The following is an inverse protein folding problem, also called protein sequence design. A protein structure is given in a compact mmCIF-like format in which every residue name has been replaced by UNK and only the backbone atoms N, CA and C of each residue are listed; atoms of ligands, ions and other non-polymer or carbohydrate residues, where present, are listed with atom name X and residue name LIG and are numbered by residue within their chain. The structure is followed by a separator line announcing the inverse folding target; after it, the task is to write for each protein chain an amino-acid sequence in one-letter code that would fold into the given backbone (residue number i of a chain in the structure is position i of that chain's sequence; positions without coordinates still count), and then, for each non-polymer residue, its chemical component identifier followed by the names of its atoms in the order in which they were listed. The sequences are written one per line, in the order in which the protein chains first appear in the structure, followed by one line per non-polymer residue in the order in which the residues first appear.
data_IF_954394671794
#
_entry.id   IF_954394671794
#
_cell.length_a   1.000
_cell.length_b   1.000
_cell.length_c   1.000
_cell.angle_alpha   90.00
_cell.angle_beta   90.00
_cell.angle_gamma   90.00
#
_symmetry.space_group_name_H-M   'P 1'
#
loop_
_entity.id
_entity.type
_entity.pdbx_description
1 polymer ?
#
# COMPACT_ATOMS: atom_id res chain seq x y z
N UNK A 1 -28.35 -21.71 2.58
CA UNK A 1 -27.47 -20.76 1.33
C UNK A 1 -27.48 -18.97 2.00
N UNK A 2 -26.11 -18.96 1.56
CA UNK A 2 -26.07 -17.04 2.02
C UNK A 2 -25.65 -16.45 0.66
N UNK A 3 -25.57 -14.86 0.62
CA UNK A 3 -24.26 -14.00 0.61
C UNK A 3 -22.98 -14.91 -0.20
N UNK A 4 -22.22 -14.05 -1.28
CA UNK A 4 -20.98 -14.55 -0.44
C UNK A 4 -20.47 -13.07 -0.90
N UNK A 5 -18.68 -13.62 -0.07
CA UNK A 5 -17.83 -12.51 -0.01
C UNK A 5 -17.83 -11.32 -1.36
N UNK A 6 -17.14 -12.14 -2.21
CA UNK A 6 -17.18 -12.10 -3.83
C UNK A 6 -17.85 -11.90 -4.90
N UNK A 7 -19.36 -11.70 -4.52
CA UNK A 7 -20.49 -11.13 -4.94
C UNK A 7 -20.35 -9.84 -5.47
N UNK A 8 -19.64 -9.02 -5.00
CA UNK A 8 -19.42 -7.60 -6.38
C UNK A 8 -18.97 -7.58 -7.57
N UNK A 9 -18.07 -8.34 -7.72
CA UNK A 9 -17.43 -9.22 -9.16
C UNK A 9 -19.00 -9.29 -9.88
N UNK A 10 -20.13 -9.87 -9.34
CA UNK A 10 -21.01 -9.92 -10.38
C UNK A 10 -21.62 -8.35 -10.76
N UNK A 11 -22.05 -8.05 -9.21
CA UNK A 11 -22.88 -6.65 -9.08
C UNK A 11 -22.08 -5.97 -10.43
N UNK A 12 -21.14 -5.73 -10.03
CA UNK A 12 -19.91 -4.75 -10.99
C UNK A 12 -20.73 -5.10 -12.82
N UNK A 13 -20.12 -6.26 -13.17
CA UNK A 13 -20.15 -7.02 -14.71
C UNK A 13 -21.71 -6.70 -15.06
N UNK A 14 -22.99 -7.10 -14.30
CA UNK A 14 -24.20 -7.07 -14.34
C UNK A 14 -25.21 -5.50 -14.12
N UNK A 15 -24.46 -5.30 -13.00
CA UNK A 15 -25.02 -3.71 -12.70
C UNK A 15 -26.55 -4.08 -12.45
N UNK A 16 -25.80 -5.15 -11.10
CA UNK A 16 -27.08 -5.48 -10.19
C UNK A 16 -26.53 -4.81 -8.94
N UNK A 17 -27.66 -4.71 -7.93
CA UNK A 17 -27.35 -4.95 -6.53
C UNK A 17 -28.14 -5.98 -5.60
N UNK A 18 -27.57 -6.84 -5.47
CA UNK A 18 -27.80 -8.44 -5.17
C UNK A 18 -28.19 -7.97 -3.84
N UNK A 19 -27.80 -7.31 -2.77
CA UNK A 19 -28.16 -7.39 -1.38
C UNK A 19 -29.98 -7.05 -1.33
N UNK A 20 -29.98 -5.55 -2.17
CA UNK A 20 -31.16 -5.11 -2.59
C UNK A 20 -32.17 -6.39 -3.03
N UNK A 21 -31.70 -6.94 -3.71
CA UNK A 21 -32.28 -8.11 -4.73
C UNK A 21 -32.87 -8.92 -3.58
N UNK A 22 -31.73 -9.15 -2.58
CA UNK A 22 -32.31 -9.92 -1.57
C UNK A 22 -33.46 -9.92 -0.36
N UNK A 23 -33.24 -8.67 -0.31
CA UNK A 23 -34.34 -7.76 1.01
C UNK A 23 -35.54 -7.77 0.16
N UNK A 24 -35.53 -7.67 -0.89
CA UNK A 24 -36.80 -7.09 -1.96
C UNK A 24 -37.41 -8.50 -1.83
N UNK A 25 -36.94 -9.76 -2.41
CA UNK A 25 -37.39 -11.20 -2.23
C UNK A 25 -37.47 -11.20 -1.16
N UNK A 26 -37.20 -11.32 -0.26
CA UNK A 26 -37.23 -11.57 1.88
C UNK A 26 -38.85 -10.97 2.17
N UNK A 27 -38.95 -9.89 1.44
CA UNK A 27 -40.28 -8.82 1.51
C UNK A 27 -41.34 -9.43 1.06
N UNK A 28 -41.22 -10.23 -0.18
CA UNK A 28 -41.99 -11.30 -0.81
C UNK A 28 -42.12 -10.47 -2.08
N UNK A 29 -41.56 -9.24 -2.56
CA UNK A 29 -41.67 -9.17 -4.11
C UNK A 29 -41.07 -9.80 -5.01
N UNK A 30 -41.59 -9.88 -6.35
CA UNK A 30 -41.14 -11.05 -7.54
C UNK A 30 -39.84 -10.20 -7.63
N UNK A 31 -39.02 -10.51 -8.61
CA UNK A 31 -37.38 -10.00 -9.06
C UNK A 31 -37.81 -9.24 -9.93
N UNK A 32 -36.99 -7.97 -10.16
CA UNK A 32 -37.52 -7.00 -11.28
C UNK A 32 -36.57 -7.38 -12.27
N UNK A 33 -36.47 -8.55 -12.96
CA UNK A 33 -35.36 -8.74 -13.92
C UNK A 33 -35.98 -10.54 -14.14
N UNK A 34 -35.67 -10.60 -15.51
CA UNK A 34 -35.70 -11.87 -16.49
C UNK A 34 -34.59 -12.52 -16.32
N UNK A 35 -34.01 -13.75 -16.79
CA UNK A 35 -33.07 -13.83 -17.52
C UNK A 35 -32.07 -13.59 -18.67
N UNK A 36 -33.15 -13.00 -19.75
CA UNK A 36 -32.98 -12.21 -20.52
C UNK A 36 -32.58 -10.77 -20.49
N UNK A 37 -32.64 -10.24 -19.35
CA UNK A 37 -32.58 -9.06 -18.98
C UNK A 37 -30.80 -9.05 -18.47
N UNK A 38 -30.07 -10.24 -18.31
CA UNK A 38 -28.88 -10.31 -18.17
C UNK A 38 -28.17 -10.46 -18.89
N UNK A 39 -27.12 -9.24 -18.87
CA UNK A 39 -26.30 -9.31 -19.76
C UNK A 39 -24.89 -8.71 -19.10
N UNK A 40 -23.67 -9.58 -19.17
CA UNK A 40 -22.80 -9.54 -18.50
C UNK A 40 -21.49 -8.15 -19.37
N UNK A 41 -21.29 -7.16 -18.56
CA UNK A 41 -20.46 -6.62 -19.81
C UNK A 41 -19.07 -6.28 -18.86
N UNK A 42 -17.91 -5.90 -19.80
CA UNK A 42 -16.71 -5.69 -19.41
C UNK A 42 -16.01 -7.05 -18.32
N UNK A 43 -15.37 -6.76 -17.54
CA UNK A 43 -14.54 -7.98 -16.67
C UNK A 43 -14.29 -6.94 -15.41
N UNK A 44 -14.37 -7.89 -14.10
CA UNK A 44 -14.09 -7.57 -13.01
C UNK A 44 -13.12 -7.85 -12.18
N UNK A 45 -12.40 -7.37 -11.16
CA UNK A 45 -11.71 -8.30 -10.26
C UNK A 45 -11.42 -7.80 -8.81
N UNK A 46 -11.52 -8.70 -8.09
CA UNK A 46 -11.58 -8.48 -6.53
C UNK A 46 -10.13 -9.05 -6.16
N UNK A 47 -9.95 -8.05 -5.42
CA UNK A 47 -8.82 -8.15 -4.59
C UNK A 47 -9.45 -7.94 -2.75
N UNK A 48 -8.88 -9.59 -2.00
CA UNK A 48 -9.02 -9.48 -0.62
C UNK A 48 -7.88 -8.72 0.22
N UNK A 49 -7.95 -7.23 0.44
CA UNK A 49 -7.25 -6.58 1.07
C UNK A 49 -7.20 -7.24 2.82
N UNK A 50 -6.28 -8.31 3.27
CA UNK A 50 -6.22 -9.02 4.84
C UNK A 50 -5.27 -8.30 5.23
N UNK A 51 -5.12 -7.80 6.53
CA UNK A 51 -4.28 -7.41 7.48
C UNK A 51 -3.12 -9.17 7.57
N UNK A 52 -2.58 -9.32 6.99
CA UNK A 52 -1.86 -10.30 6.86
C UNK A 52 -0.33 -10.34 6.66
N UNK A 53 0.81 -10.48 7.18
CA UNK A 53 2.32 -10.56 6.84
C UNK A 53 2.17 -11.96 5.81
N UNK A 54 2.09 -11.94 4.68
CA UNK A 54 2.45 -12.64 3.46
C UNK A 54 3.80 -13.60 3.32
N UNK A 55 4.94 -12.19 3.63
CA UNK A 55 6.02 -13.04 3.80
C UNK A 55 6.56 -13.80 5.09
N UNK A 56 5.85 -13.96 5.98
CA UNK A 56 5.67 -14.41 7.16
C UNK A 56 4.81 -16.01 7.38
N UNK A 57 4.64 -16.51 6.11
CA UNK A 57 3.42 -17.05 6.07
C UNK A 57 2.05 -16.95 6.34
N UNK A 58 1.12 -15.78 5.76
CA UNK A 58 0.58 -15.15 5.92
C UNK A 58 -0.18 -14.81 7.46
N UNK A 59 0.63 -15.10 8.03
CA UNK A 59 0.49 -15.09 9.70
C UNK A 59 -0.74 -13.25 9.75
N UNK A 60 -1.77 -13.61 11.05
CA UNK A 60 -2.56 -12.43 11.31
C UNK A 60 -1.59 -11.28 11.49
N UNK A 61 -1.79 -9.99 10.82
CA UNK A 61 -0.95 -8.63 11.64
C UNK A 61 -2.13 -7.89 11.98
N UNK A 62 -2.26 -8.20 13.10
CA UNK A 62 -2.72 -7.45 14.37
C UNK A 62 -2.26 -6.03 14.79
N UNK A 63 -3.11 -5.36 15.00
CA UNK A 63 -2.38 -4.13 15.73
C UNK A 63 -3.80 -2.26 15.64
N UNK A 64 -3.03 -1.12 15.34
CA UNK A 64 -3.62 -0.24 15.14
C UNK A 64 -3.38 0.32 13.77
N UNK A 65 -4.77 1.00 13.18
CA UNK A 65 -4.55 1.24 11.50
C UNK A 65 -4.19 2.81 11.86
N UNK A 66 -2.94 3.33 11.31
CA UNK A 66 -2.37 4.76 11.93
C UNK A 66 -2.69 5.65 10.55
N UNK A 67 -3.14 5.03 9.24
CA UNK A 67 -3.25 5.53 8.28
C UNK A 67 -4.41 5.05 7.23
N UNK A 68 -4.99 5.36 6.65
CA UNK A 68 -5.97 4.86 5.80
C UNK A 68 -6.26 5.75 4.68
N UNK A 69 -6.01 5.23 3.39
CA UNK A 69 -6.60 6.15 1.94
C UNK A 69 -6.97 5.47 1.28
N UNK A 70 -8.31 4.88 0.65
CA UNK A 70 -9.03 4.32 -0.18
C UNK A 70 -8.50 5.15 -1.63
N UNK A 71 -8.30 4.18 -2.79
CA UNK A 71 -8.01 4.50 -3.53
C UNK A 71 -9.76 4.77 -4.61
N UNK A 72 -9.30 5.47 -5.59
CA UNK A 72 -10.29 6.20 -6.02
C UNK A 72 -10.50 6.41 -7.67
N UNK A 73 -11.42 6.68 -8.17
CA UNK A 73 -11.77 7.02 -9.93
C UNK A 73 -12.51 5.94 -10.43
N UNK A 74 -12.54 6.17 -11.64
CA UNK A 74 -13.02 5.40 -12.74
C UNK A 74 -13.31 3.68 -12.45
N UNK A 75 -14.04 3.40 -12.45
CA UNK A 75 -14.44 1.40 -12.10
C UNK A 75 -13.26 0.70 -11.20
N UNK A 76 -13.70 2.20 -10.00
CA UNK A 76 -12.68 1.52 -8.89
C UNK A 76 -14.25 1.37 -7.40
N UNK A 77 -14.06 0.32 -6.73
CA UNK A 77 -15.06 0.67 -5.50
C UNK A 77 -14.24 -0.15 -4.61
N UNK A 78 -14.51 -0.22 -3.51
CA UNK A 78 -13.92 -0.35 -2.15
C UNK A 78 -15.29 -0.50 -1.50
N UNK A 79 -15.20 -1.65 -0.88
CA UNK A 79 -15.71 -2.08 0.75
C UNK A 79 -15.03 -2.49 1.33
N UNK A 80 -15.13 -1.12 2.20
CA UNK A 80 -14.04 -1.28 3.67
C UNK A 80 -14.88 -1.48 4.93
N UNK A 81 -14.58 -2.40 5.96
CA UNK A 81 -14.96 -2.57 7.07
C UNK A 81 -14.11 -1.90 8.25
N UNK A 82 -13.10 -0.99 7.83
CA UNK A 82 -12.24 -0.33 8.99
C UNK A 82 -11.91 1.33 8.27
N UNK A 83 -11.61 1.94 9.70
CA UNK A 83 -11.47 3.32 9.11
C UNK A 83 -9.76 3.62 10.07
N UNK A 84 -9.00 4.98 9.81
CA UNK A 84 -8.18 5.50 10.08
C UNK A 84 -8.34 4.82 11.90
N UNK A 85 -7.34 5.10 12.61
CA UNK A 85 -7.78 4.31 13.71
C UNK A 85 -7.82 2.87 14.24
N UNK A 86 -9.30 2.23 13.80
CA UNK A 86 -9.09 1.30 13.53
C UNK A 86 -8.56 -0.07 14.12
N UNK A 87 -8.72 -0.76 15.08
CA UNK A 87 -8.03 -1.71 15.73
C UNK A 87 -8.33 -3.30 14.79
N UNK A 88 -7.27 -3.80 14.50
CA UNK A 88 -7.40 -5.16 13.77
C UNK A 88 -7.20 -6.30 15.12
N UNK A 89 -8.31 -6.79 15.80
CA UNK A 89 -8.19 -7.73 17.01
C UNK A 89 -7.89 -9.24 16.19
N UNK A 90 -7.34 -9.80 16.98
CA UNK A 90 -7.05 -11.30 17.11
C UNK A 90 -8.77 -12.21 16.63
N UNK A 91 -9.69 -11.42 17.07
CA UNK A 91 -10.88 -12.28 17.20
C UNK A 91 -11.66 -12.76 15.75
N UNK A 92 -11.96 -12.03 14.61
CA UNK A 92 -12.12 -11.89 13.87
C UNK A 92 -11.34 -12.03 12.63
N UNK A 93 -11.76 -12.39 11.63
CA UNK A 93 -11.48 -12.55 10.06
C UNK A 93 -10.24 -11.24 9.98
N UNK A 94 -8.81 -11.47 9.27
CA UNK A 94 -8.48 -10.42 8.88
C UNK A 94 -8.60 -9.54 7.93
N UNK A 95 -9.88 -9.77 7.27
CA UNK A 95 -9.87 -9.18 6.02
C UNK A 95 -10.32 -7.58 6.18
N UNK A 96 -9.98 -6.70 5.49
CA UNK A 96 -9.98 -5.19 6.71
C UNK A 96 -10.79 -4.26 5.14
N UNK A 97 -10.67 -5.02 3.58
CA UNK A 97 -11.37 -4.38 2.81
C UNK A 97 -11.31 -5.70 1.69
N UNK A 98 -11.99 -5.25 0.70
CA UNK A 98 -12.34 -5.44 -0.75
C UNK A 98 -12.10 -4.49 -1.76
N UNK A 99 -10.79 -4.47 -2.72
CA UNK A 99 -11.09 -3.76 -3.27
C UNK A 99 -11.46 -4.30 -4.74
N UNK A 100 -12.11 -3.81 -5.52
CA UNK A 100 -13.07 -4.03 -6.93
C UNK A 100 -12.58 -3.60 -7.85
N UNK A 101 -12.31 -3.96 -9.01
CA UNK A 101 -12.01 -2.99 -10.32
C UNK A 101 -12.81 -3.70 -11.30
N UNK A 102 -13.30 -3.04 -12.04
CA UNK A 102 -14.03 -3.00 -13.67
C UNK A 102 -13.37 -2.46 -14.87
N UNK A 103 -13.69 -2.96 -16.05
CA UNK A 103 -12.97 -2.59 -17.33
C UNK A 103 -13.96 -3.01 -18.17
N UNK A 104 -13.61 -2.97 -19.72
CA UNK A 104 -14.01 -3.29 -20.78
C UNK A 104 -13.36 -4.57 -21.03
N UNK A 105 -12.12 -4.70 -20.62
CA UNK A 105 -11.56 -5.79 -21.00
C UNK A 105 -10.61 -6.18 -19.69
N UNK A 106 -10.51 -7.71 -19.50
CA UNK A 106 -9.87 -7.91 -18.19
C UNK A 106 -8.23 -7.60 -18.75
N UNK A 107 -7.31 -7.28 -19.50
CA UNK A 107 -6.25 -6.77 -19.40
C UNK A 107 -6.36 -5.53 -18.56
N UNK A 108 -7.38 -4.65 -18.92
CA UNK A 108 -7.40 -3.15 -18.59
C UNK A 108 -7.89 -3.20 -16.88
N UNK A 109 -8.86 -3.97 -16.46
CA UNK A 109 -9.29 -4.46 -14.82
C UNK A 109 -7.70 -4.84 -14.54
N UNK A 110 -6.69 -5.86 -14.92
CA UNK A 110 -5.72 -5.86 -14.20
C UNK A 110 -4.66 -4.52 -14.19
N UNK A 111 -4.88 -3.93 -15.17
CA UNK A 111 -4.20 -2.33 -15.21
C UNK A 111 -4.44 -1.82 -14.01
N UNK A 112 -5.80 -1.48 -13.50
CA UNK A 112 -6.46 -0.49 -13.00
C UNK A 112 -6.65 -1.03 -11.31
N UNK A 113 -6.63 -2.27 -11.45
CA UNK A 113 -6.20 -3.42 -10.00
C UNK A 113 -4.84 -2.57 -9.47
N UNK A 114 -4.14 -2.76 -10.50
CA UNK A 114 -2.52 -2.28 -10.07
C UNK A 114 -2.36 -1.13 -9.70
N UNK A 115 -3.54 -0.03 -10.24
CA UNK A 115 -3.17 0.92 -10.18
C UNK A 115 -3.80 1.99 -8.81
N UNK A 116 -5.02 1.13 -8.33
CA UNK A 116 -5.62 0.93 -7.24
C UNK A 116 -4.93 0.41 -5.86
N UNK A 117 -4.47 -1.08 -6.16
CA UNK A 117 -3.69 -1.39 -5.28
C UNK A 117 -2.02 -0.32 -4.91
N UNK A 118 -1.58 0.36 -5.74
CA UNK A 118 -0.67 1.10 -5.72
C UNK A 118 -0.80 2.53 -4.43
N UNK A 119 -2.33 2.99 -5.05
CA UNK A 119 -2.95 3.93 -3.93
C UNK A 119 -3.48 3.59 -2.94
N UNK A 120 -3.31 2.36 -2.83
CA UNK A 120 -4.24 1.95 -1.47
C UNK A 120 -3.01 2.12 -0.08
N UNK A 121 -3.37 3.47 0.99
CA UNK A 121 -2.55 2.97 1.63
C UNK A 121 -3.01 3.12 2.98
N UNK A 122 -2.69 2.02 3.53
CA UNK A 122 -2.79 1.35 5.23
C UNK A 122 -1.55 0.75 5.82
N UNK A 123 -1.43 1.97 6.55
CA UNK A 123 -0.20 1.73 7.74
C UNK A 123 -0.44 1.25 9.19
N UNK A 124 0.11 1.30 9.35
CA UNK A 124 0.33 0.32 11.05
C UNK A 124 0.06 -1.06 10.74
N UNK A 125 -0.34 -1.39 9.81
CA UNK A 125 -0.36 -2.80 9.90
C UNK A 125 0.41 -3.22 8.53
N UNK A 126 0.32 -4.93 8.50
CA UNK A 126 0.96 -5.59 7.11
C UNK A 126 -0.14 -5.88 6.65
N UNK A 127 0.07 -5.89 5.29
CA UNK A 127 -1.48 -6.31 4.27
C UNK A 127 -0.89 -7.13 3.37
N UNK A 128 -2.05 -7.61 2.67
CA UNK A 128 -2.03 -8.62 1.06
C UNK A 128 -1.41 -7.59 -0.08
N UNK A 129 -1.38 -6.83 0.10
CA UNK A 129 -1.59 -5.57 -1.09
C UNK A 129 -0.40 -5.80 -1.84
N UNK A 130 0.81 -6.55 -1.00
CA UNK A 130 2.30 -6.44 -2.46
C UNK A 130 2.14 -7.72 -2.93
N UNK A 131 1.40 -9.01 -2.14
CA UNK A 131 1.14 -9.75 -3.05
C UNK A 131 0.13 -9.93 -3.96
N UNK A 132 -0.60 -9.49 -4.00
CA UNK A 132 -1.71 -9.27 -4.59
C UNK A 132 -1.07 -8.60 -6.22
N UNK A 133 -0.43 -7.19 -5.86
CA UNK A 133 0.37 -6.95 -7.00
C UNK A 133 1.29 -7.77 -7.69
N UNK A 134 2.19 -8.90 -7.06
CA UNK A 134 3.16 -9.77 -7.12
C UNK A 134 1.89 -11.00 -8.57
N UNK A 135 0.96 -11.10 -8.06
CA UNK A 135 -0.06 -11.73 -8.93
C UNK A 135 -0.65 -11.41 -10.17
N UNK A 136 -0.86 -9.92 -10.05
CA UNK A 136 -1.81 -9.72 -10.99
C UNK A 136 -0.61 -9.21 -12.25
N UNK A 137 0.78 -9.18 -11.75
CA UNK A 137 2.17 -9.38 -12.62
C UNK A 137 2.66 -10.68 -13.29
N UNK A 138 1.91 -11.63 -12.52
CA UNK A 138 2.42 -13.24 -12.85
C UNK A 138 2.13 -13.51 -14.11
N UNK A 139 2.71 -13.61 -15.04
CA UNK A 139 2.57 -14.20 -16.72
C UNK A 139 1.36 -15.21 -16.72
N UNK A 140 1.51 -16.36 -15.53
CA UNK A 140 0.56 -17.35 -16.13
C UNK A 140 -1.41 -16.93 -15.38
N UNK A 141 -1.39 -16.09 -14.61
CA UNK A 141 -2.63 -14.96 -13.89
C UNK A 141 -2.88 -14.24 -15.17
N UNK A 142 -1.88 -13.26 -15.91
CA UNK A 142 -2.14 -12.50 -17.07
C UNK A 142 -2.72 -13.34 -18.30
N UNK A 143 -2.34 -14.53 -18.32
CA UNK A 143 -2.99 -15.52 -19.96
C UNK A 143 -3.99 -16.30 -19.23
N UNK A 144 -4.81 -16.65 -17.68
CA UNK A 144 -6.02 -16.44 -17.06
C UNK A 144 -5.61 -18.25 -17.51
N UNK A 145 -4.52 -19.09 -17.30
CA UNK A 145 -4.06 -20.29 -17.54
C UNK A 145 -3.66 -20.64 -16.09
N UNK A 146 -4.39 -20.55 -15.17
CA UNK A 146 -3.92 -20.94 -13.54
C UNK A 146 -5.03 -21.56 -13.48
N UNK A 147 -4.56 -22.51 -12.23
CA UNK A 147 -5.45 -23.51 -11.36
C UNK A 147 -5.52 -23.18 -9.87
N UNK A 148 -6.19 -23.69 -9.49
CA UNK A 148 -6.62 -23.70 -7.43
C UNK A 148 -4.77 -24.14 -7.06
N UNK A 149 -3.89 -24.81 -8.04
CA UNK A 149 -2.38 -24.78 -7.30
C UNK A 149 -2.08 -23.69 -7.57
N UNK A 150 -1.89 -22.96 -8.35
CA UNK A 150 -1.14 -21.53 -8.68
C UNK A 150 -0.47 -20.96 -7.60
N UNK A 151 -0.79 -20.90 -6.74
CA UNK A 151 0.07 -19.81 -5.15
C UNK A 151 0.51 -21.29 -4.87
N UNK A 152 0.50 -22.37 -4.52
CA UNK A 152 1.56 -23.10 -4.24
C UNK A 152 2.88 -23.45 -5.24
N UNK A 153 2.11 -23.68 -6.59
CA UNK A 153 3.14 -23.91 -7.62
C UNK A 153 3.96 -22.73 -8.22
N UNK A 154 3.61 -21.64 -7.84
CA UNK A 154 4.54 -20.07 -8.27
C UNK A 154 4.85 -19.22 -7.03
N UNK A 155 4.76 -19.96 -5.37
CA UNK A 155 5.34 -19.40 -4.58
C UNK A 155 6.50 -18.51 -4.21
N UNK A 156 7.57 -19.42 -4.63
CA UNK A 156 8.93 -19.10 -4.77
C UNK A 156 9.18 -17.42 -6.03
N UNK A 157 8.59 -17.81 -6.77
CA UNK A 157 8.37 -16.15 -7.54
C UNK A 157 7.78 -14.73 -7.16
N UNK A 158 6.98 -15.56 -6.59
CA UNK A 158 5.65 -14.53 -6.43
C UNK A 158 6.85 -14.11 -4.92
N UNK A 159 6.73 -14.68 -4.57
CA UNK A 159 7.69 -14.22 -2.90
C UNK A 159 9.00 -13.19 -3.38
N UNK A 160 9.61 -13.70 -4.37
CA UNK A 160 10.98 -12.84 -4.77
C UNK A 160 10.82 -11.43 -5.60
N UNK A 161 9.65 -11.31 -6.07
CA UNK A 161 9.03 -10.10 -6.77
C UNK A 161 8.40 -9.61 -5.73
N UNK A 162 8.38 -9.57 -4.75
CA UNK A 162 7.19 -8.88 -3.66
C UNK A 162 8.54 -8.34 -2.69
N UNK A 163 9.90 -9.13 -2.68
CA UNK A 163 11.01 -8.63 -1.69
C UNK A 163 11.72 -7.53 -2.48
N UNK A 164 11.70 -7.56 -3.89
CA UNK A 164 12.86 -7.33 -4.55
C UNK A 164 12.72 -5.37 -4.59
N UNK A 165 11.61 -4.38 -3.64
CA UNK A 165 11.38 -3.19 -3.59
C UNK A 165 11.72 -3.12 -1.89
N UNK A 166 12.24 -4.17 -1.18
CA UNK A 166 12.60 -4.08 0.25
C UNK A 166 14.00 -4.11 0.19
N UNK A 167 14.99 -4.62 -0.97
CA UNK A 167 16.14 -3.77 -0.75
C UNK A 167 16.52 -2.72 -1.37
N UNK A 168 15.36 -2.23 -2.75
CA UNK A 168 15.83 -0.91 -3.06
C UNK A 168 15.62 0.15 -2.09
N UNK A 169 14.40 0.28 -1.23
CA UNK A 169 14.50 0.94 -0.25
C UNK A 169 15.36 0.90 0.64
N UNK A 170 15.71 0.02 1.22
CA UNK A 170 16.96 -0.13 2.12
C UNK A 170 18.81 0.47 1.50
N UNK A 171 18.72 0.05 -0.19
CA UNK A 171 19.48 1.00 -0.60
C UNK A 171 19.05 2.75 -0.86
N UNK A 172 17.94 3.02 -1.22
CA UNK A 172 17.92 4.07 -0.87
C UNK A 172 17.97 5.26 0.48
N UNK A 173 17.17 4.10 1.42
CA UNK A 173 17.47 4.86 2.94
C UNK A 173 19.00 4.76 3.00
N UNK A 174 19.85 4.39 2.66
CA UNK A 174 20.95 3.82 2.91
C UNK A 174 21.77 5.29 1.88
N UNK A 175 21.67 5.51 0.51
CA UNK A 175 22.04 6.86 -0.17
C UNK A 175 21.79 7.65 1.00
N UNK A 176 19.93 8.28 0.76
CA UNK A 176 19.57 9.11 1.91
C UNK A 176 20.31 9.62 3.25
N UNK A 177 21.04 8.23 3.74
CA UNK A 177 21.79 8.80 4.53
C UNK A 177 22.86 9.37 4.67
N UNK A 178 23.52 8.66 4.22
CA UNK A 178 25.08 8.80 3.56
C UNK A 178 25.11 10.69 2.84
N UNK A 179 24.20 10.76 2.06
CA UNK A 179 23.36 12.32 0.90
C UNK A 179 23.82 13.32 2.47
N UNK A 180 22.90 12.65 3.60
CA UNK A 180 22.32 13.39 4.39
C UNK A 180 23.83 13.57 5.77
N UNK A 181 24.86 12.50 6.27
CA UNK A 181 26.05 12.87 6.89
C UNK A 181 26.90 13.77 6.02
N UNK A 182 27.24 13.41 5.10
CA UNK A 182 27.57 14.52 3.71
C UNK A 182 27.45 15.96 3.87
N UNK A 183 26.03 16.04 3.72
CA UNK A 183 25.84 17.76 4.14
C UNK A 183 25.66 18.28 5.54
N UNK A 184 26.27 17.17 6.41
CA UNK A 184 26.14 17.62 7.90
C UNK A 184 27.64 17.64 8.01
N UNK A 185 28.45 17.08 7.12
CA UNK A 185 30.39 17.03 7.14
C UNK A 185 30.64 18.36 6.68
N UNK A 186 29.92 18.89 5.52
CA UNK A 186 30.16 20.08 4.65
C UNK A 186 29.58 21.35 5.42
N UNK A 187 28.80 21.27 6.30
CA UNK A 187 28.31 22.27 6.88
C UNK A 187 29.09 22.33 7.85
N UNK A 188 29.49 21.23 8.65
CA UNK A 188 30.36 21.27 10.25
C UNK A 188 31.96 21.94 9.45
N UNK A 189 32.13 21.48 8.15
CA UNK A 189 33.85 22.31 7.48
C UNK A 189 33.41 23.71 7.79
N UNK A 190 32.03 24.09 7.48
CA UNK A 190 31.89 25.46 6.72
C UNK A 190 32.00 26.02 7.91
N UNK A 191 31.21 25.97 9.12
CA UNK A 191 31.26 26.51 10.63
C UNK A 191 32.83 26.47 10.64
N UNK A 192 33.32 25.39 10.62
CA UNK A 192 35.32 25.40 10.82
C UNK A 192 35.71 26.47 10.43
N UNK A 193 35.21 26.74 8.97
CA UNK A 193 35.94 27.77 8.30
C UNK A 193 35.53 29.50 8.38
N UNK A 194 34.71 29.54 9.07
CA UNK A 194 34.40 30.68 9.66
C UNK A 194 35.32 31.70 9.86
N UNK A 195 36.08 32.11 9.70
CA UNK A 195 37.16 33.28 9.79
C UNK A 195 37.04 34.06 11.58
N UNK A 196 38.01 33.01 11.66
CA UNK A 196 37.99 33.15 13.09
C UNK A 196 37.79 34.28 13.46
N UNK A 197 37.42 34.57 15.10
CA UNK A 197 36.68 35.75 15.72
C UNK A 197 38.35 35.90 16.11
N UNK A 198 39.54 37.05 15.67
CA UNK A 198 41.23 36.69 16.09
C UNK A 198 41.04 36.89 17.39
N UNK A 199 41.63 35.64 17.98
CA UNK A 199 41.86 35.58 19.21
C UNK A 199 43.51 36.30 19.54
N UNK A 200 43.72 37.71 20.03
CA UNK A 200 44.67 38.35 20.43
C UNK A 200 45.46 37.68 20.00
N UNK A 201 46.75 37.87 19.39
CA UNK A 201 47.93 36.60 19.56
C UNK A 201 48.85 36.91 20.64
N UNK A 202 49.07 36.13 21.57
CA UNK A 202 49.89 36.44 23.01
C UNK A 202 50.72 37.74 23.01
N UNK A 203 51.28 37.92 21.69
CA UNK A 203 52.44 39.18 22.24
C UNK A 203 51.44 40.79 21.66
N UNK A 204 50.90 40.29 21.11
CA UNK A 204 50.09 41.65 21.06
C UNK A 204 48.96 42.31 22.59
N UNK A 205 48.85 41.03 22.80
CA UNK A 205 47.71 41.27 24.90
C UNK A 205 49.57 41.69 25.44
N UNK A 206 50.50 41.39 25.32
CA UNK A 206 51.57 41.95 26.06
C UNK A 206 52.16 42.98 25.86
N UNK A 207 51.99 43.40 24.14
CA UNK A 207 52.18 44.96 24.24
C UNK A 207 51.41 45.82 24.94
N UNK A 208 49.91 45.56 24.94
CA UNK A 208 49.01 45.95 25.24
C UNK A 208 48.92 46.56 27.00
N UNK A 209 49.91 45.11 27.87
CA UNK A 209 50.18 45.19 29.19
C UNK A 209 51.12 46.33 29.09
N UNK A 210 52.13 46.43 28.67
CA UNK A 210 53.39 46.91 28.64
C UNK A 210 53.10 48.54 28.65
N UNK A 211 51.88 49.43 27.42
CA UNK A 211 51.44 50.15 27.35
C UNK A 211 50.71 50.77 28.73
N UNK A 212 49.59 49.77 29.32
CA UNK A 212 49.11 50.40 30.61
C UNK A 212 50.23 50.47 32.02
N UNK A 213 51.53 49.67 31.89
CA UNK A 213 52.08 49.72 32.74
C UNK A 213 53.17 51.41 32.61
N UNK A 214 53.24 52.10 31.90
CA UNK A 214 53.78 53.34 31.39
C UNK A 214 52.87 54.64 31.80
N UNK A 215 52.31 54.20 32.51
CA UNK A 215 51.78 55.99 33.39
C UNK A 215 51.73 56.14 34.88
#
# INVERSE_FOLDING_TARGET
TRLQVEHPVTEVVLGLDLVKLQLLAAEGHPLPLRQEDLSPRGHALECRINAEDVYNNFVPSTGQVTHLKHPEGPGVRVDSGITAFSEISRFYDPMAAKLITWAETRDEAIERMKRALLEFQIEGIKTTIPFCLAVLDHPEFRSGKFTTKFVEQYWDSLKAAGSADADLLEVIAAAVAYHQDQAGAATRAEVNHAPGRSEISPWKMRALQDMRRSK
#
